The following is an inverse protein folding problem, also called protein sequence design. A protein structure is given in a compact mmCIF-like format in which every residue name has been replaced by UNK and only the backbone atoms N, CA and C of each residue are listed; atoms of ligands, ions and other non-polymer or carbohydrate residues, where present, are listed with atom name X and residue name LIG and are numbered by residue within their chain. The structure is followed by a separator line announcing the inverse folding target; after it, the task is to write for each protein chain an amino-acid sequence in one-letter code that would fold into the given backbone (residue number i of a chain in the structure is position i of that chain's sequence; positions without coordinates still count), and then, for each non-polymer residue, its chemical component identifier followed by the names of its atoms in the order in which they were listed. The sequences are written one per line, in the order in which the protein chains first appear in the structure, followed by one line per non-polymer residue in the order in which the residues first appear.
data_IF_614910527115
#
_entry.id   IF_614910527115
#
_cell.length_a   1.000
_cell.length_b   1.000
_cell.length_c   1.000
_cell.angle_alpha   90.00
_cell.angle_beta   90.00
_cell.angle_gamma   90.00
#
_symmetry.space_group_name_H-M   'P 1'
#
loop_
_entity.id
_entity.type
_entity.pdbx_description
1 polymer ?
#
# COMPACT_ATOMS: atom_id res chain seq x y z
N UNK A 1 -76.12 -37.84 -45.03
CA UNK A 1 -74.59 -38.22 -45.36
C UNK A 1 -73.64 -36.90 -44.94
N UNK A 2 -72.01 -37.18 -43.92
CA UNK A 2 -71.73 -37.91 -43.37
C UNK A 2 -70.96 -37.66 -42.75
N UNK A 3 -69.69 -37.44 -41.45
CA UNK A 3 -70.07 -38.94 -40.74
C UNK A 3 -69.70 -38.94 -39.60
N UNK A 4 -70.47 -39.20 -38.72
CA UNK A 4 -70.65 -40.21 -37.60
C UNK A 4 -69.49 -40.33 -36.88
N UNK A 5 -70.15 -40.17 -35.08
CA UNK A 5 -69.89 -41.13 -34.22
C UNK A 5 -68.48 -41.15 -33.65
N UNK A 6 -68.36 -41.32 -32.39
CA UNK A 6 -69.24 -41.86 -31.05
C UNK A 6 -68.60 -42.07 -30.13
N UNK A 7 -68.68 -41.52 -28.65
CA UNK A 7 -69.18 -42.45 -27.75
C UNK A 7 -68.11 -42.87 -27.08
N UNK A 8 -68.13 -42.07 -25.64
CA UNK A 8 -68.06 -42.77 -24.45
C UNK A 8 -66.68 -43.33 -23.15
N UNK A 9 -66.29 -42.30 -22.19
CA UNK A 9 -66.40 -42.56 -21.34
C UNK A 9 -64.51 -43.13 -20.42
N UNK A 10 -64.93 -42.45 -19.09
CA UNK A 10 -64.01 -42.75 -17.84
C UNK A 10 -62.51 -42.40 -18.60
N UNK A 11 -62.12 -41.85 -17.47
CA UNK A 11 -60.78 -41.74 -16.35
C UNK A 11 -60.81 -40.42 -15.55
N UNK A 12 -60.97 -40.27 -14.52
CA UNK A 12 -60.46 -39.25 -13.61
C UNK A 12 -59.29 -39.29 -13.14
N UNK A 13 -58.49 -38.91 -13.70
CA UNK A 13 -56.63 -39.11 -12.57
C UNK A 13 -56.58 -37.84 -12.30
N UNK A 14 -56.00 -37.57 -11.09
CA UNK A 14 -55.70 -36.40 -10.47
C UNK A 14 -54.85 -35.74 -11.31
N UNK A 15 -55.20 -33.95 -11.53
CA UNK A 15 -54.20 -33.31 -11.41
C UNK A 15 -53.50 -32.78 -10.06
N UNK A 16 -52.54 -33.47 -10.14
CA UNK A 16 -52.07 -32.78 -9.07
C UNK A 16 -51.28 -31.66 -9.87
N UNK A 17 -51.07 -30.18 -9.00
CA UNK A 17 -50.09 -29.54 -9.63
C UNK A 17 -48.85 -29.73 -9.33
N UNK A 18 -47.95 -30.11 -10.56
CA UNK A 18 -46.87 -30.06 -10.65
C UNK A 18 -46.34 -29.09 -10.14
N UNK A 19 -45.83 -28.87 -8.85
CA UNK A 19 -45.00 -27.85 -8.56
C UNK A 19 -43.66 -27.96 -8.99
N UNK A 20 -43.11 -26.66 -10.17
CA UNK A 20 -41.90 -26.75 -10.37
C UNK A 20 -40.82 -27.61 -9.32
N UNK A 21 -40.37 -28.54 -9.47
CA UNK A 21 -38.85 -29.03 -8.61
C UNK A 21 -38.58 -27.43 -8.43
N UNK A 22 -38.29 -26.83 -7.64
CA UNK A 22 -37.34 -25.77 -7.65
C UNK A 22 -35.90 -26.04 -7.70
N UNK A 23 -35.18 -26.01 -8.78
CA UNK A 23 -34.03 -26.29 -8.79
C UNK A 23 -33.49 -25.97 -7.85
N UNK A 24 -31.94 -26.46 -7.74
CA UNK A 24 -31.11 -25.75 -6.17
C UNK A 24 -30.13 -24.63 -6.68
N UNK A 25 -30.71 -24.11 -7.66
CA UNK A 25 -29.26 -23.05 -8.13
C UNK A 25 -29.76 -21.37 -7.52
N UNK A 26 -31.01 -21.52 -6.85
CA UNK A 26 -31.15 -20.49 -6.30
C UNK A 26 -31.09 -19.71 -4.90
N UNK A 27 -30.35 -20.72 -4.51
CA UNK A 27 -29.70 -20.38 -2.81
C UNK A 27 -28.78 -19.08 -3.08
N UNK A 28 -28.89 -17.88 -2.09
CA UNK A 28 -28.00 -17.16 -2.20
C UNK A 28 -26.69 -17.65 -1.66
N UNK A 29 -25.54 -17.30 -2.20
CA UNK A 29 -24.34 -17.76 -1.95
C UNK A 29 -23.78 -16.95 -0.41
N UNK A 30 -24.12 -17.32 0.72
CA UNK A 30 -23.64 -16.91 1.78
C UNK A 30 -22.57 -15.71 1.89
N UNK A 31 -22.61 -14.82 2.67
CA UNK A 31 -21.55 -13.42 2.43
C UNK A 31 -19.74 -14.27 3.02
N UNK A 32 -19.99 -14.91 3.44
CA UNK A 32 -18.97 -15.88 4.30
C UNK A 32 -18.29 -17.01 3.54
N UNK A 33 -18.74 -16.42 2.26
CA UNK A 33 -17.75 -17.88 0.88
C UNK A 33 -17.98 -16.58 -0.48
N UNK A 34 -18.35 -15.37 0.07
CA UNK A 34 -17.77 -14.49 -0.72
C UNK A 34 -16.49 -13.85 -0.93
N UNK A 35 -16.33 -13.13 -2.22
CA UNK A 35 -14.36 -12.08 -2.09
C UNK A 35 -14.76 -10.45 -1.87
N UNK A 36 -16.43 -10.04 -2.03
CA UNK A 36 -16.59 -8.55 -1.63
C UNK A 36 -17.19 -8.49 -0.44
N UNK A 37 -16.34 -6.99 0.46
CA UNK A 37 -16.80 -6.47 1.45
C UNK A 37 -18.60 -6.14 1.88
N UNK A 38 -19.06 -6.14 3.17
CA UNK A 38 -20.18 -5.81 2.73
C UNK A 38 -20.65 -4.43 4.00
N UNK A 39 -21.38 -3.87 3.86
CA UNK A 39 -21.25 -2.42 4.72
C UNK A 39 -23.22 -1.88 4.65
N UNK A 40 -23.58 -2.11 6.19
CA UNK A 40 -25.00 -1.73 5.67
C UNK A 40 -25.13 -0.66 6.64
N UNK A 41 -25.90 0.48 5.74
CA UNK A 41 -26.07 1.71 6.51
C UNK A 41 -26.90 1.55 7.61
N UNK A 42 -27.15 2.04 8.40
CA UNK A 42 -28.32 2.88 9.15
C UNK A 42 -29.40 2.64 8.83
N UNK A 43 -29.62 3.58 7.45
CA UNK A 43 -30.82 3.32 6.55
C UNK A 43 -30.43 3.10 5.05
N UNK A 44 -31.28 2.40 4.53
CA UNK A 44 -31.10 2.24 2.78
C UNK A 44 -30.73 0.40 3.08
N UNK A 45 -30.29 -0.28 1.73
CA UNK A 45 -30.36 -1.18 1.14
C UNK A 45 -28.52 -1.38 2.04
N UNK A 46 -28.27 -2.48 1.50
CA UNK A 46 -26.36 -3.25 2.11
C UNK A 46 -26.12 -2.92 1.20
N UNK A 47 -24.49 -2.63 0.83
CA UNK A 47 -24.02 -2.51 -0.31
C UNK A 47 -22.50 -3.19 -0.40
N UNK A 48 -22.58 -4.10 -1.10
CA UNK A 48 -21.32 -4.71 -1.54
C UNK A 48 -20.30 -4.15 -2.90
N UNK A 49 -18.95 -4.04 -1.60
CA UNK A 49 -17.60 -4.02 -2.91
C UNK A 49 -16.00 -3.88 -2.22
N UNK A 50 -15.44 -2.94 -2.29
CA UNK A 50 -14.07 -3.49 -1.66
C UNK A 50 -13.86 -1.85 -0.82
N UNK A 51 -13.52 -2.08 0.61
CA UNK A 51 -13.59 -1.34 1.65
C UNK A 51 -11.97 -0.62 1.20
N UNK A 52 -11.47 0.22 1.23
CA UNK A 52 -9.97 0.94 1.17
C UNK A 52 -9.78 1.64 2.31
N UNK A 53 -10.52 1.93 3.03
CA UNK A 53 -10.50 2.45 4.18
C UNK A 53 -11.14 2.35 5.16
N UNK A 54 -11.22 2.21 6.74
CA UNK A 54 -11.51 2.26 8.00
C UNK A 54 -10.76 2.90 8.95
N UNK A 55 -11.38 4.01 9.38
CA UNK A 55 -10.51 4.78 10.80
C UNK A 55 -11.83 4.51 11.56
N UNK A 56 -10.87 4.43 12.74
CA UNK A 56 -11.93 4.05 14.37
C UNK A 56 -13.12 4.73 14.57
N UNK A 57 -12.83 6.30 14.64
CA UNK A 57 -13.94 7.08 14.62
C UNK A 57 -14.03 7.98 13.42
N UNK A 58 -14.01 7.70 12.36
CA UNK A 58 -14.44 8.24 11.39
C UNK A 58 -14.99 8.09 10.18
N UNK A 59 -14.77 8.21 9.07
CA UNK A 59 -15.65 7.38 7.73
C UNK A 59 -14.63 5.96 7.28
N UNK A 60 -16.51 4.67 6.84
CA UNK A 60 -15.56 4.00 5.87
C UNK A 60 -15.35 4.32 4.47
N UNK A 61 -14.46 3.93 3.58
CA UNK A 61 -14.21 4.35 2.35
C UNK A 61 -14.40 3.35 1.34
N UNK A 62 -15.48 3.01 0.83
CA UNK A 62 -16.13 1.52 -0.20
C UNK A 62 -15.73 1.87 -1.59
N UNK A 63 -15.11 1.13 -2.89
CA UNK A 63 -15.53 1.20 -3.68
C UNK A 63 -16.51 0.00 -4.49
N UNK A 64 -17.31 0.67 -5.30
CA UNK A 64 -18.95 0.19 -5.64
C UNK A 64 -18.61 0.06 -6.94
N UNK A 65 -18.88 -1.22 -7.90
CA UNK A 65 -19.27 -1.54 -9.27
C UNK A 65 -20.21 -0.49 -9.64
N UNK A 66 -20.39 0.20 -10.35
CA UNK A 66 -21.72 0.89 -11.04
C UNK A 66 -22.68 0.38 -11.60
N UNK A 67 -22.47 -0.77 -12.68
CA UNK A 67 -23.55 -1.93 -12.45
C UNK A 67 -23.65 -2.55 -11.59
N UNK A 68 -23.29 -3.28 -10.51
CA UNK A 68 -24.13 -3.87 -9.86
C UNK A 68 -24.61 -2.39 -8.48
N UNK A 69 -24.39 -1.28 -8.53
CA UNK A 69 -24.96 -0.21 -7.89
C UNK A 69 -26.38 0.35 -9.02
N UNK A 70 -26.57 -0.06 -9.87
CA UNK A 70 -27.33 0.45 -10.86
C UNK A 70 -28.63 -0.61 -11.02
N UNK A 71 -28.48 -1.86 -10.60
CA UNK A 71 -29.68 -3.02 -10.59
C UNK A 71 -29.77 -2.89 -9.19
N UNK A 72 -29.48 -2.61 -7.81
CA UNK A 72 -29.46 -2.44 -6.11
C UNK A 72 -29.81 -1.65 -5.44
N UNK A 73 -29.44 -0.10 -6.30
CA UNK A 73 -29.81 0.94 -5.55
C UNK A 73 -29.33 2.04 -7.05
N UNK A 74 -30.53 2.20 -7.43
CA UNK A 74 -30.47 3.24 -8.86
C UNK A 74 -30.34 4.63 -8.19
N UNK A 75 -31.02 4.56 -7.20
CA UNK A 75 -31.26 6.35 -6.19
C UNK A 75 -30.29 6.49 -5.65
N UNK A 76 -29.18 5.69 -5.03
CA UNK A 76 -27.36 6.22 -4.72
C UNK A 76 -26.64 6.60 -5.88
N UNK A 77 -26.50 5.70 -7.28
CA UNK A 77 -26.07 5.91 -8.12
C UNK A 77 -26.86 7.45 -8.91
N UNK A 78 -27.86 7.70 -9.02
CA UNK A 78 -27.91 8.84 -9.37
C UNK A 78 -27.43 10.25 -8.47
N UNK A 79 -27.60 10.28 -7.62
CA UNK A 79 -27.14 11.53 -6.66
C UNK A 79 -25.97 11.03 -5.83
N UNK A 80 -24.90 9.78 -6.30
CA UNK A 80 -23.47 9.89 -6.24
C UNK A 80 -23.11 10.50 -8.18
N UNK A 81 -23.81 10.44 -8.88
CA UNK A 81 -23.69 10.63 -10.34
C UNK A 81 -23.37 12.20 -9.98
N UNK A 82 -24.67 12.92 -9.50
CA UNK A 82 -25.27 14.69 -9.58
C UNK A 82 -24.13 15.14 -8.56
N UNK A 83 -23.50 14.18 -7.62
CA UNK A 83 -22.32 15.02 -7.03
C UNK A 83 -21.26 14.97 -7.70
N UNK A 84 -20.73 14.05 -8.41
CA UNK A 84 -19.59 14.00 -9.46
C UNK A 84 -19.77 14.56 -10.48
N UNK A 85 -20.71 15.17 -11.41
CA UNK A 85 -21.20 16.12 -12.24
C UNK A 85 -21.04 17.60 -11.63
N UNK A 86 -21.72 17.82 -9.83
CA UNK A 86 -20.72 19.03 -9.72
C UNK A 86 -19.41 19.08 -9.22
N UNK A 87 -18.69 18.15 -8.96
CA UNK A 87 -17.53 18.22 -8.29
C UNK A 87 -16.12 17.80 -9.30
N UNK A 88 -16.89 17.16 -10.13
CA UNK A 88 -15.56 17.12 -10.83
C UNK A 88 -15.00 17.90 -11.73
N UNK A 89 -15.70 19.12 -12.56
CA UNK A 89 -15.21 20.30 -13.05
C UNK A 89 -14.26 20.73 -12.20
N UNK A 90 -14.52 21.48 -10.96
CA UNK A 90 -14.10 22.56 -10.07
C UNK A 90 -13.13 21.08 -9.73
N UNK A 91 -12.70 20.28 -9.42
CA UNK A 91 -11.40 19.27 -9.18
C UNK A 91 -10.42 19.37 -10.28
N UNK A 92 -11.06 19.45 -11.63
CA UNK A 92 -9.93 19.01 -12.87
C UNK A 92 -9.54 21.00 -13.05
N UNK A 93 -10.20 21.99 -12.42
CA UNK A 93 -9.98 23.00 -13.25
C UNK A 93 -8.43 23.36 -11.94
N UNK A 94 -8.65 23.15 -10.37
CA UNK A 94 -8.18 23.33 -9.51
C UNK A 94 -6.77 22.34 -9.59
N UNK A 95 -6.65 21.50 -10.64
CA UNK A 95 -5.63 20.29 -10.94
C UNK A 95 -4.87 20.99 -11.88
N UNK A 96 -5.34 21.76 -12.97
CA UNK A 96 -4.96 22.24 -13.88
C UNK A 96 -3.91 23.31 -13.52
N UNK A 97 -4.60 24.25 -12.50
CA UNK A 97 -4.13 25.23 -11.66
C UNK A 97 -2.77 24.94 -10.94
N UNK A 98 -2.97 23.72 -10.43
CA UNK A 98 -1.53 23.22 -9.62
C UNK A 98 -0.83 22.29 -10.39
N UNK A 99 -1.05 21.77 -11.57
CA UNK A 99 -0.16 21.57 -12.69
C UNK A 99 0.94 22.46 -12.88
N UNK A 100 0.06 23.62 -13.46
CA UNK A 100 1.03 24.75 -13.98
C UNK A 100 1.61 25.40 -13.08
N UNK A 101 1.43 25.74 -11.86
CA UNK A 101 2.17 26.35 -10.90
C UNK A 101 3.18 25.04 -10.49
N UNK A 102 3.15 23.96 -10.72
CA UNK A 102 4.05 22.77 -10.06
C UNK A 102 5.24 23.29 -11.33
N UNK A 103 5.04 23.29 -12.75
CA UNK A 103 5.89 23.58 -13.90
C UNK A 103 6.62 24.01 -13.50
N UNK A 104 5.69 25.67 -13.33
CA UNK A 104 6.94 27.16 -12.88
C UNK A 104 8.36 26.64 -11.56
N UNK A 105 8.02 25.66 -11.17
CA UNK A 105 8.81 25.44 -9.97
C UNK A 105 9.82 24.36 -10.71
N UNK A 106 9.46 23.69 -11.76
CA UNK A 106 10.75 22.88 -12.34
C UNK A 106 11.67 23.59 -13.70
N UNK A 107 13.29 23.12 -13.11
CA UNK A 107 13.71 23.15 -14.34
C UNK A 107 13.41 22.91 -15.58
N UNK A 108 13.90 23.93 -16.71
CA UNK A 108 13.23 23.22 -18.51
C UNK A 108 13.50 22.19 -19.04
N UNK A 109 14.77 21.58 -18.26
CA UNK A 109 15.37 20.38 -19.06
C UNK A 109 14.43 19.20 -18.39
N UNK A 110 13.65 19.39 -17.25
CA UNK A 110 13.40 18.25 -16.17
C UNK A 110 12.56 17.76 -17.02
N UNK A 111 12.58 15.98 -17.18
CA UNK A 111 11.72 15.12 -17.42
C UNK A 111 10.02 14.99 -16.91
N UNK A 112 10.02 15.60 -15.88
CA UNK A 112 8.53 15.70 -15.29
C UNK A 112 8.04 16.58 -15.73
N UNK A 113 8.51 17.63 -16.95
CA UNK A 113 7.40 18.29 -17.45
C UNK A 113 6.80 17.98 -18.64
N UNK A 114 7.50 17.03 -19.10
CA UNK A 114 6.59 16.31 -20.18
C UNK A 114 5.76 15.42 -19.90
N UNK A 115 5.56 14.51 -18.62
CA UNK A 115 4.55 13.79 -17.74
C UNK A 115 3.88 15.12 -17.41
N UNK A 116 3.87 16.20 -16.54
CA UNK A 116 2.91 17.01 -16.63
C UNK A 116 1.99 17.59 -17.78
N UNK A 117 2.86 18.19 -18.90
CA UNK A 117 2.33 18.73 -20.13
C UNK A 117 0.86 17.51 -20.65
N UNK A 118 1.14 16.14 -20.69
CA UNK A 118 0.12 14.79 -21.11
C UNK A 118 -0.58 14.68 -19.68
N UNK A 119 -0.41 14.94 -18.84
CA UNK A 119 -1.54 15.05 -17.54
C UNK A 119 -2.52 16.02 -17.64
N UNK A 120 -1.96 17.70 -18.01
CA UNK A 120 -2.23 18.66 -18.12
C UNK A 120 -3.09 18.69 -19.30
N UNK A 121 -2.59 18.29 -20.40
CA UNK A 121 -3.82 17.97 -22.08
C UNK A 121 -4.87 16.98 -21.50
N UNK A 122 -4.62 16.28 -20.86
CA UNK A 122 -5.92 15.01 -20.51
C UNK A 122 -6.46 15.40 -19.93
N UNK A 123 -6.67 16.27 -18.64
CA UNK A 123 -7.22 17.40 -18.07
C UNK A 123 -8.12 17.86 -18.57
N UNK A 124 -7.25 18.83 -19.32
CA UNK A 124 -8.00 19.91 -19.94
C UNK A 124 -9.03 19.39 -20.87
N UNK A 125 -8.73 18.25 -21.79
CA UNK A 125 -9.51 17.63 -23.22
C UNK A 125 -11.20 16.98 -22.12
N UNK A 126 -10.52 16.68 -20.75
CA UNK A 126 -11.96 16.17 -20.11
C UNK A 126 -12.53 17.46 -19.54
N UNK A 127 -12.28 18.64 -19.33
CA UNK A 127 -12.67 19.87 -19.19
C UNK A 127 -13.81 20.36 -19.96
N UNK A 128 -13.02 20.88 -20.93
CA UNK A 128 -13.26 20.93 -22.44
C UNK A 128 -15.08 20.37 -22.66
N UNK A 129 -14.86 19.04 -22.64
CA UNK A 129 -15.91 18.05 -23.09
C UNK A 129 -17.26 18.03 -21.75
N UNK A 130 -17.09 18.63 -21.09
CA UNK A 130 -18.15 18.69 -19.96
C UNK A 130 -18.53 20.12 -19.94
N UNK A 131 -17.63 21.27 -20.42
CA UNK A 131 -18.13 22.17 -20.43
C UNK A 131 -18.79 22.69 -21.74
N UNK A 132 -18.65 21.99 -22.85
CA UNK A 132 -19.20 21.75 -24.07
C UNK A 132 -20.22 21.23 -23.75
N UNK A 133 -21.33 20.93 -23.01
CA UNK A 133 -22.27 20.64 -23.07
C UNK A 133 -22.49 18.50 -22.80
N UNK A 134 -21.16 18.26 -22.67
CA UNK A 134 -20.72 16.67 -22.23
C UNK A 134 -20.99 16.68 -20.88
N UNK A 135 -20.95 15.18 -20.39
CA UNK A 135 -21.17 14.51 -19.39
C UNK A 135 -19.65 14.04 -18.61
N UNK A 136 -20.08 14.42 -17.32
CA UNK A 136 -18.83 13.52 -16.87
C UNK A 136 -18.68 12.14 -17.42
N UNK A 137 -17.20 11.72 -17.61
CA UNK A 137 -17.25 10.51 -18.00
C UNK A 137 -17.32 9.57 -17.10
N UNK A 138 -18.20 8.89 -17.37
CA UNK A 138 -18.54 7.53 -15.75
C UNK A 138 -17.04 6.54 -15.81
N UNK A 139 -16.64 6.56 -14.81
CA UNK A 139 -15.67 5.36 -14.30
C UNK A 139 -16.17 4.42 -14.09
N UNK A 140 -15.70 2.88 -14.05
CA UNK A 140 -16.52 1.50 -13.40
C UNK A 140 -16.63 1.94 -12.81
N UNK A 141 -16.09 2.16 -11.24
CA UNK A 141 -16.62 2.32 -10.11
C UNK A 141 -16.79 3.60 -9.21
N UNK A 142 -17.62 3.71 -8.11
CA UNK A 142 -17.68 4.67 -7.83
C UNK A 142 -17.14 4.58 -6.20
N UNK A 143 -16.57 6.15 -5.30
CA UNK A 143 -16.37 5.78 -4.05
C UNK A 143 -17.42 6.45 -3.61
N UNK A 144 -17.64 5.44 -2.44
CA UNK A 144 -18.45 5.85 -1.30
C UNK A 144 -17.69 6.05 -0.14
N UNK A 145 -18.15 7.42 0.60
CA UNK A 145 -17.81 7.77 1.50
C UNK A 145 -18.91 7.78 2.69
N UNK A 146 -18.84 6.76 3.61
CA UNK A 146 -19.79 6.54 4.87
C UNK A 146 -19.47 7.21 6.08
N UNK A 147 -19.95 8.16 6.81
CA UNK A 147 -19.35 7.93 8.32
C UNK A 147 -19.76 7.36 8.90
N UNK A 148 -18.75 6.63 10.01
CA UNK A 148 -19.06 5.85 10.95
C UNK A 148 -20.16 5.32 11.73
N UNK A 149 -21.06 6.54 12.02
CA UNK A 149 -22.55 6.63 12.50
C UNK A 149 -23.19 6.69 11.80
N UNK A 150 -23.07 6.22 10.81
CA UNK A 150 -24.11 5.77 9.62
C UNK A 150 -23.90 4.39 9.34
N UNK A 151 -23.33 3.66 9.71
CA UNK A 151 -22.98 2.39 9.31
C UNK A 151 -23.24 1.34 10.64
N UNK A 152 -24.19 0.23 10.59
CA UNK A 152 -25.03 -0.17 11.57
C UNK A 152 -23.99 -1.86 11.37
N UNK A 153 -23.59 -2.30 10.05
CA UNK A 153 -22.86 -3.30 10.62
C UNK A 153 -21.66 -3.55 9.41
N UNK A 154 -20.60 -3.73 9.51
CA UNK A 154 -19.08 -4.25 8.01
C UNK A 154 -18.84 -5.47 8.34
N UNK A 155 -18.73 -5.96 7.14
CA UNK A 155 -17.92 -7.52 7.06
C UNK A 155 -17.09 -6.99 5.91
N UNK A 156 -16.16 -7.03 6.48
CA UNK A 156 -14.70 -7.09 5.65
C UNK A 156 -14.34 -8.91 5.78
N UNK A 157 -13.87 -8.82 4.35
CA UNK A 157 -13.45 -10.18 3.99
C UNK A 157 -11.97 -10.26 3.94
N UNK A 158 -11.53 -11.53 4.69
CA UNK A 158 -10.18 -12.20 4.35
C UNK A 158 -9.24 -11.25 3.15
N UNK A 159 -8.26 -10.76 3.02
CA UNK A 159 -7.29 -10.40 2.23
C UNK A 159 -6.65 -11.45 0.81
N UNK A 160 -7.33 -12.57 1.38
CA UNK A 160 -7.09 -13.85 -0.01
C UNK A 160 -8.50 -13.59 -0.91
N UNK A 161 -9.67 -13.80 0.17
CA UNK A 161 -10.90 -14.12 -0.64
C UNK A 161 -11.22 -12.76 -1.42
N UNK A 162 -10.75 -11.65 -1.32
CA UNK A 162 -10.99 -10.19 -1.21
C UNK A 162 -10.02 -9.72 -2.61
N UNK A 163 -8.49 -10.71 -2.65
CA UNK A 163 -7.60 -10.28 -4.03
C UNK A 163 -8.72 -11.25 -5.04
N UNK A 164 -9.18 -12.23 -4.72
CA UNK A 164 -10.06 -13.30 -6.05
C UNK A 164 -11.11 -11.92 -6.24
N UNK A 165 -12.08 -11.50 -5.84
CA UNK A 165 -13.15 -10.93 -5.94
C UNK A 165 -12.34 -8.72 -6.79
N UNK A 166 -11.02 -8.84 -6.72
CA UNK A 166 -10.60 -7.82 -7.23
C UNK A 166 -9.95 -8.26 -8.91
N UNK A 167 -9.47 -9.59 -8.45
CA UNK A 167 -8.93 -9.69 -10.00
C UNK A 167 -10.28 -10.19 -10.92
N UNK A 168 -11.39 -10.81 -10.42
CA UNK A 168 -12.16 -10.94 -11.10
C UNK A 168 -13.55 -9.98 -11.82
N UNK A 169 -13.12 -8.33 -10.89
CA UNK A 169 -13.23 -7.52 -11.30
C UNK A 169 -12.52 -7.03 -12.19
N UNK A 170 -11.00 -7.27 -12.11
CA UNK A 170 -10.11 -6.70 -13.48
C UNK A 170 -10.20 -7.41 -14.86
N UNK A 171 -10.53 -8.68 -14.58
CA UNK A 171 -11.39 -9.57 -16.05
C UNK A 171 -12.60 -9.33 -15.91
N UNK A 172 -13.62 -8.59 -15.61
CA UNK A 172 -14.62 -8.29 -16.06
C UNK A 172 -15.61 -9.04 -16.28
N UNK A 173 -15.40 -10.21 -14.77
CA UNK A 173 -16.53 -11.75 -14.40
C UNK A 173 -17.84 -11.07 -14.07
N UNK A 174 -18.66 -11.55 -14.60
CA UNK A 174 -19.86 -11.11 -14.10
C UNK A 174 -20.63 -11.64 -13.02
N UNK A 175 -21.17 -10.66 -12.55
CA UNK A 175 -21.93 -11.04 -10.84
C UNK A 175 -21.18 -11.64 -9.66
N UNK A 176 -19.84 -10.60 -9.36
CA UNK A 176 -18.62 -10.64 -8.76
C UNK A 176 -19.05 -10.65 -7.33
N UNK A 177 -20.21 -10.08 -7.10
CA UNK A 177 -20.12 -9.40 -5.35
C UNK A 177 -21.60 -10.88 -5.22
N UNK A 178 -22.29 -11.50 -5.86
CA UNK A 178 -23.09 -12.77 -5.54
C UNK A 178 -22.35 -14.01 -6.10
N UNK A 179 -21.61 -14.23 -6.10
CA UNK A 179 -21.17 -15.40 -6.62
C UNK A 179 -19.98 -15.73 -5.34
N UNK A 180 -19.23 -17.02 -5.37
CA UNK A 180 -18.53 -17.59 -4.48
C UNK A 180 -17.32 -17.41 -4.98
N UNK A 181 -16.39 -17.52 -3.79
CA UNK A 181 -14.60 -17.45 -4.31
C UNK A 181 -14.25 -18.83 -5.01
N UNK A 182 -14.73 -19.50 -4.55
CA UNK A 182 -14.83 -20.79 -5.05
C UNK A 182 -14.74 -20.67 -6.73
N UNK A 183 -15.93 -20.45 -7.09
CA UNK A 183 -16.78 -20.43 -8.71
C UNK A 183 -15.74 -19.26 -9.04
N UNK A 184 -15.44 -18.60 -8.35
CA UNK A 184 -14.47 -17.49 -9.13
C UNK A 184 -13.13 -17.27 -9.44
N UNK A 185 -12.61 -18.39 -8.60
CA UNK A 185 -11.20 -18.75 -8.48
C UNK A 185 -11.51 -19.89 -9.85
N UNK A 186 -12.25 -20.88 -9.97
CA UNK A 186 -12.17 -21.94 -11.04
C UNK A 186 -12.67 -21.29 -12.23
N UNK A 187 -13.35 -20.27 -12.43
CA UNK A 187 -13.58 -19.39 -13.87
C UNK A 187 -11.75 -18.95 -14.12
N UNK A 188 -11.57 -18.15 -12.98
CA UNK A 188 -9.93 -17.13 -13.64
C UNK A 188 -8.85 -18.62 -13.74
N UNK A 189 -8.73 -19.76 -13.01
CA UNK A 189 -7.68 -20.88 -13.52
C UNK A 189 -7.98 -21.48 -14.45
N UNK A 190 -9.50 -21.47 -15.24
CA UNK A 190 -9.69 -21.61 -16.42
C UNK A 190 -9.02 -20.95 -17.23
N UNK A 191 -9.13 -19.55 -16.96
CA UNK A 191 -8.62 -18.61 -17.76
C UNK A 191 -7.28 -18.53 -17.89
N UNK A 192 -6.45 -19.61 -17.10
CA UNK A 192 -4.67 -19.29 -16.78
C UNK A 192 -4.42 -18.71 -16.07
N UNK A 193 -5.18 -18.02 -15.23
CA UNK A 193 -4.91 -16.60 -14.21
C UNK A 193 -5.07 -17.04 -12.74
N UNK A 194 -4.15 -17.00 -11.97
CA UNK A 194 -3.96 -17.68 -10.59
C UNK A 194 -4.08 -16.30 -10.12
N UNK A 195 -5.46 -15.83 -9.71
CA UNK A 195 -5.88 -14.84 -8.22
C UNK A 195 -5.10 -14.35 -7.61
N UNK A 196 -3.98 -15.52 -6.88
CA UNK A 196 -2.60 -15.12 -5.54
C UNK A 196 -1.47 -14.38 -6.16
N UNK A 197 -1.38 -14.42 -7.36
CA UNK A 197 -0.12 -13.69 -8.02
C UNK A 197 -0.80 -12.48 -9.15
N UNK A 198 -1.84 -12.51 -9.65
CA UNK A 198 -2.56 -11.44 -10.62
C UNK A 198 -2.68 -10.08 -9.57
N UNK A 199 -2.41 -9.13 -10.51
CA UNK A 199 -2.07 -8.21 -9.76
C UNK A 199 -3.63 -6.99 -10.05
N UNK A 200 -4.31 -6.85 -9.27
CA UNK A 200 -5.49 -5.94 -9.34
C UNK A 200 -5.22 -4.30 -8.75
N UNK A 201 -3.82 -3.75 -9.43
CA UNK A 201 -3.89 -2.23 -9.36
C UNK A 201 -4.16 -1.71 -10.72
N UNK A 202 -4.74 -1.78 -11.44
CA UNK A 202 -5.49 -1.78 -13.11
C UNK A 202 -6.84 -0.96 -12.08
N UNK A 203 -7.40 -1.72 -11.37
CA UNK A 203 -8.75 -1.42 -11.33
C UNK A 203 -8.83 0.56 -10.44
N UNK A 204 -7.74 0.91 -9.91
CA UNK A 204 -7.42 2.09 -9.26
C UNK A 204 -7.58 3.36 -10.07
N UNK A 205 -6.66 2.80 -11.72
CA UNK A 205 -7.19 4.16 -13.07
C UNK A 205 -9.07 4.53 -12.89
N UNK A 206 -9.78 2.95 -12.72
CA UNK A 206 -11.19 3.11 -12.63
C UNK A 206 -12.13 3.78 -11.58
N UNK A 207 -11.34 4.63 -10.94
CA UNK A 207 -12.22 5.72 -9.93
C UNK A 207 -11.97 6.58 -10.69
N UNK A 208 -13.13 7.65 -9.60
CA UNK A 208 -13.67 8.93 -10.14
C UNK A 208 -12.39 9.57 -9.66
N UNK A 209 -12.52 10.98 -10.05
CA UNK A 209 -11.74 12.14 -9.68
C UNK A 209 -11.99 12.13 -8.16
N UNK A 210 -10.51 12.50 -7.39
CA UNK A 210 -10.35 13.04 -6.32
C UNK A 210 -10.02 14.89 -5.94
N UNK A 211 -10.49 15.60 -5.38
CA UNK A 211 -9.70 16.55 -5.33
C UNK A 211 -9.12 16.46 -3.96
N UNK A 212 -7.57 16.78 -4.01
CA UNK A 212 -6.99 16.83 -3.00
C UNK A 212 -6.63 18.23 -2.23
N UNK A 213 -6.61 17.74 -1.10
CA UNK A 213 -6.42 18.95 -0.23
C UNK A 213 -4.59 19.13 -0.11
N UNK A 214 -4.33 20.74 0.29
CA UNK A 214 -3.02 20.69 0.26
C UNK A 214 -1.75 20.10 0.33
N UNK A 215 -1.95 19.40 1.53
CA UNK A 215 -0.94 18.12 2.34
C UNK A 215 -1.14 17.19 1.33
N UNK A 216 -2.20 16.57 1.05
CA UNK A 216 -2.64 15.12 0.17
C UNK A 216 -1.71 15.40 -1.24
N UNK A 217 -2.11 16.93 -2.22
CA UNK A 217 -1.63 17.25 -3.20
C UNK A 217 0.19 17.30 -3.32
N UNK A 218 0.57 17.97 -1.88
CA UNK A 218 1.89 17.77 -1.91
C UNK A 218 2.79 16.16 -1.43
N UNK A 219 1.96 15.59 -1.53
CA UNK A 219 2.32 13.62 -1.09
C UNK A 219 2.33 13.35 -2.37
N UNK A 220 1.22 13.43 -3.15
CA UNK A 220 1.03 13.22 -4.71
C UNK A 220 2.03 13.85 -5.46
N UNK A 221 2.39 15.02 -5.43
CA UNK A 221 3.59 15.12 -6.48
C UNK A 221 5.00 14.60 -5.90
N UNK A 222 5.26 14.42 -4.75
CA UNK A 222 6.42 13.75 -4.43
C UNK A 222 6.71 12.22 -4.89
N UNK A 223 5.33 11.18 -4.94
CA UNK A 223 5.18 10.36 -5.49
C UNK A 223 5.37 9.67 -6.97
N UNK A 224 4.77 10.79 -7.72
CA UNK A 224 4.89 11.00 -9.23
C UNK A 224 6.05 11.38 -9.21
N UNK A 225 6.98 12.35 -8.68
CA UNK A 225 8.12 12.59 -8.76
C UNK A 225 8.96 11.43 -8.31
N UNK A 226 8.99 10.56 -7.68
CA UNK A 226 9.57 9.56 -6.79
C UNK A 226 9.87 8.33 -7.94
N UNK A 227 8.98 8.46 -9.55
CA UNK A 227 9.00 7.37 -10.90
C UNK A 227 10.36 7.83 -11.34
N UNK A 228 11.16 9.07 -11.23
CA UNK A 228 11.98 9.47 -11.80
C UNK A 228 13.20 9.92 -11.30
N UNK A 229 13.32 9.97 -9.52
CA UNK A 229 14.61 9.98 -8.64
C UNK A 229 14.26 8.94 -7.64
N UNK A 230 14.48 7.86 -7.10
CA UNK A 230 14.79 7.31 -6.05
C UNK A 230 14.42 7.94 -4.35
N UNK A 231 13.75 8.31 -3.32
CA UNK A 231 14.02 9.18 -2.64
C UNK A 231 15.09 8.47 -1.29
N UNK A 232 15.26 9.49 -0.99
CA UNK A 232 16.64 9.11 0.06
C UNK A 232 16.69 7.92 0.84
N UNK A 233 17.33 6.91 1.13
CA UNK A 233 16.94 6.13 1.61
C UNK A 233 17.92 5.20 2.55
N UNK A 234 17.35 5.32 4.06
CA UNK A 234 17.91 4.51 5.41
C UNK A 234 17.82 3.57 5.43
N UNK A 235 18.83 2.79 6.13
CA UNK A 235 18.17 1.72 6.51
C UNK A 235 19.26 1.63 8.07
N UNK A 236 18.46 0.56 8.75
CA UNK A 236 19.07 0.20 10.31
C UNK A 236 18.67 -0.54 11.03
N UNK A 237 19.43 -0.52 12.33
CA UNK A 237 18.79 -1.63 13.76
C UNK A 237 19.01 -1.07 14.76
N UNK A 238 17.75 -0.57 15.96
CA UNK A 238 17.37 -0.02 16.84
C UNK A 238 17.37 1.25 16.43
N UNK A 239 18.39 2.22 17.17
CA UNK A 239 18.63 3.90 16.59
C UNK A 239 19.10 4.44 15.56
N UNK A 240 20.17 3.28 15.16
CA UNK A 240 21.38 3.63 14.52
C UNK A 240 20.74 3.36 12.69
N UNK A 241 20.88 4.46 11.86
CA UNK A 241 20.04 4.43 10.62
C UNK A 241 21.40 5.21 10.10
N UNK A 242 21.93 4.35 8.41
CA UNK A 242 22.74 4.51 7.61
C UNK A 242 22.16 5.32 6.17
N UNK A 243 22.44 6.08 5.73
CA UNK A 243 22.24 6.40 4.21
C UNK A 243 22.36 5.13 2.84
N UNK A 244 21.61 4.37 2.27
CA UNK A 244 21.97 3.54 1.62
C UNK A 244 22.28 4.00 0.17
N UNK A 245 21.94 5.25 0.02
CA UNK A 245 21.55 5.70 -1.62
C UNK A 245 22.17 7.15 -2.02
N UNK A 246 22.97 8.12 -0.74
CA UNK A 246 23.26 8.74 -0.77
C UNK A 246 24.46 9.08 -1.80
N UNK A 247 24.56 9.33 -3.22
CA UNK A 247 25.30 9.52 -3.96
C UNK A 247 26.00 10.69 -3.65
N UNK A 248 27.67 10.94 -3.05
CA UNK A 248 28.47 11.55 -3.13
C UNK A 248 28.94 11.35 -4.94
N UNK A 249 29.58 12.55 -5.24
CA UNK A 249 30.49 11.90 -6.92
C UNK A 249 30.62 10.43 -6.81
N UNK A 250 29.94 9.27 -7.67
CA UNK A 250 30.01 7.92 -7.72
C UNK A 250 29.17 7.19 -6.79
N UNK A 251 28.47 5.91 -7.11
CA UNK A 251 27.63 5.52 -6.75
C UNK A 251 26.42 5.28 -5.50
N UNK A 252 25.18 4.89 -6.33
CA UNK A 252 24.08 4.80 -5.83
C UNK A 252 23.89 3.28 -5.57
N UNK A 253 23.43 3.29 -4.45
CA UNK A 253 24.05 1.27 -4.17
C UNK A 253 25.58 1.20 -4.21
N UNK A 254 26.03 1.44 -5.05
CA UNK A 254 27.49 1.11 -5.19
C UNK A 254 28.55 1.86 -5.11
N UNK A 255 28.49 2.70 -4.13
CA UNK A 255 29.71 3.16 -2.90
C UNK A 255 29.46 2.15 -1.93
N UNK A 256 31.24 1.79 -1.57
CA UNK A 256 31.28 0.86 -0.19
C UNK A 256 30.37 1.40 1.25
N UNK A 257 30.42 0.53 1.60
CA UNK A 257 30.42 0.51 3.10
C UNK A 257 31.51 1.04 2.96
N UNK A 258 32.43 2.02 3.40
CA UNK A 258 33.74 1.90 3.81
C UNK A 258 34.71 1.08 4.71
N UNK A 259 35.17 0.25 4.83
CA UNK A 259 35.77 -0.63 5.30
C UNK A 259 36.08 0.18 6.72
N UNK A 260 36.48 1.27 6.63
CA UNK A 260 36.82 2.25 8.19
C UNK A 260 35.81 2.54 8.68
N UNK A 261 34.14 2.97 7.66
CA UNK A 261 32.70 2.91 8.38
C UNK A 261 32.11 1.45 9.27
N UNK A 262 32.62 0.84 8.38
CA UNK A 262 32.34 -0.57 9.36
C UNK A 262 33.46 -0.92 10.57
N UNK A 263 34.75 -0.37 10.64
CA UNK A 263 35.50 -0.23 11.55
C UNK A 263 35.18 0.61 12.66
N UNK A 264 34.49 1.82 11.64
CA UNK A 264 34.22 2.71 13.15
C UNK A 264 32.89 2.60 13.84
N UNK A 265 32.29 1.05 13.11
CA UNK A 265 30.86 1.08 13.94
C UNK A 265 30.74 -0.73 14.40
N UNK A 266 32.16 -1.41 13.81
CA UNK A 266 32.69 -2.03 15.38
C UNK A 266 33.44 -1.74 15.78
N UNK A 267 34.23 -0.32 15.72
CA UNK A 267 35.19 -0.01 17.13
C UNK A 267 34.22 0.92 17.69
N UNK A 268 33.22 1.23 17.67
CA UNK A 268 32.15 1.90 18.80
C UNK A 268 31.22 0.84 19.15
N UNK A 269 31.14 -0.57 18.66
CA UNK A 269 30.37 -1.67 18.82
C UNK A 269 31.97 -2.22 20.43
N UNK A 270 33.02 -2.49 19.71
CA UNK A 270 33.74 -2.72 20.56
C UNK A 270 34.37 -1.77 21.75
N UNK A 271 34.67 -0.20 21.52
CA UNK A 271 34.97 0.57 22.34
C UNK A 271 34.47 0.59 24.02
N UNK A 272 32.90 0.02 23.93
CA UNK A 272 31.80 -0.28 24.91
C UNK A 272 32.58 -1.89 25.37
N UNK A 273 33.37 -1.80 26.04
CA UNK A 273 33.70 -3.18 26.84
C UNK A 273 33.14 -4.52 26.36
N UNK A 274 33.56 -4.88 25.56
CA UNK A 274 32.85 -6.47 24.85
C UNK A 274 34.55 -7.18 24.97
N UNK A 275 34.36 -8.38 25.67
CA UNK A 275 34.80 -9.60 25.47
C UNK A 275 34.36 -10.43 24.67
N UNK A 276 34.98 -11.26 23.54
CA UNK A 276 34.48 -12.16 22.95
C UNK A 276 33.28 -13.09 22.39
N UNK A 277 32.19 -12.31 22.63
CA UNK A 277 30.71 -13.02 22.10
C UNK A 277 30.46 -12.20 21.05
N UNK A 278 30.44 -13.07 20.30
CA UNK A 278 29.50 -12.37 18.62
C UNK A 278 27.87 -12.88 18.97
N UNK A 279 27.84 -13.52 19.32
CA UNK A 279 26.21 -13.92 20.18
C UNK A 279 25.81 -12.61 20.73
N UNK A 280 26.66 -11.86 21.27
CA UNK A 280 26.09 -11.03 22.54
C UNK A 280 25.79 -9.87 21.48
N UNK A 281 27.39 -9.81 20.60
CA UNK A 281 26.74 -8.62 19.73
C UNK A 281 25.58 -8.62 18.73
N UNK A 282 25.08 -10.12 18.12
CA UNK A 282 24.02 -9.92 17.40
C UNK A 282 22.89 -10.00 18.29
N UNK A 283 22.68 -10.14 19.67
CA UNK A 283 21.81 -9.85 20.73
C UNK A 283 21.16 -8.34 21.18
N UNK A 284 22.72 -7.38 21.06
CA UNK A 284 22.75 -6.10 21.10
C UNK A 284 22.27 -5.10 20.08
N UNK A 285 22.57 -5.72 19.04
CA UNK A 285 22.05 -5.36 17.61
C UNK A 285 20.35 -5.92 17.25
N UNK A 286 20.08 -6.72 18.34
CA UNK A 286 18.59 -7.49 17.94
C UNK A 286 17.75 -7.17 18.41
N UNK A 287 17.56 -6.64 19.86
CA UNK A 287 17.10 -6.45 20.70
C UNK A 287 17.01 -6.15 21.88
N UNK A 288 17.72 -5.88 22.76
CA UNK A 288 18.42 -5.18 24.24
C UNK A 288 19.07 -4.45 23.80
N UNK A 289 19.24 -3.54 23.16
CA UNK A 289 19.53 -1.76 23.89
C UNK A 289 18.17 -1.55 24.80
N UNK A 290 19.05 -1.19 26.04
CA UNK A 290 18.08 0.01 26.75
C UNK A 290 18.32 1.19 26.10
N UNK A 291 17.23 2.22 25.49
CA UNK A 291 17.19 3.68 25.12
C UNK A 291 18.39 4.28 25.92
N UNK A 292 19.93 4.96 25.63
CA UNK A 292 20.67 5.42 26.25
C UNK A 292 19.16 6.78 26.21
N UNK A 293 18.85 6.97 27.55
CA UNK A 293 17.92 8.02 28.40
C UNK A 293 18.54 9.57 27.30
N UNK A 294 17.32 9.71 26.21
CA UNK A 294 17.88 10.64 24.97
C UNK A 294 16.88 10.15 23.92
N UNK A 295 15.88 10.42 24.50
CA UNK A 295 14.49 10.10 23.21
C UNK A 295 14.43 10.83 21.88
N UNK A 296 15.48 10.44 21.25
CA UNK A 296 15.68 11.07 19.71
C UNK A 296 15.27 9.55 18.41
N UNK A 297 13.93 9.92 18.50
CA UNK A 297 12.80 8.76 17.51
C UNK A 297 14.04 9.35 16.27
N UNK A 298 14.32 7.58 15.51
CA UNK A 298 15.12 7.65 14.65
C UNK A 298 14.73 7.99 13.40
N UNK A 299 13.20 8.33 12.75
CA UNK A 299 12.67 9.04 12.11
C UNK A 299 12.82 10.67 11.93
N UNK A 300 12.72 11.23 13.09
CA UNK A 300 13.20 12.80 13.21
C UNK A 300 14.47 12.65 12.96
N UNK A 301 15.20 11.97 13.38
CA UNK A 301 17.03 12.05 12.82
C UNK A 301 17.22 11.70 11.55
N UNK A 302 16.49 10.93 10.65
CA UNK A 302 16.19 10.59 9.17
C UNK A 302 15.65 11.80 8.61
N UNK A 303 14.48 12.54 9.02
CA UNK A 303 13.85 13.67 8.68
C UNK A 303 14.75 14.95 8.43
N UNK A 304 15.31 15.22 9.91
CA UNK A 304 16.68 16.62 9.93
C UNK A 304 17.55 16.52 8.85
N UNK A 305 18.35 14.99 8.12
CA UNK A 305 19.51 14.96 7.88
C UNK A 305 18.53 14.86 6.06
N UNK A 306 17.46 14.05 5.89
CA UNK A 306 16.71 14.34 4.43
C UNK A 306 16.61 15.74 4.45
N UNK A 307 15.87 16.95 5.24
CA UNK A 307 15.93 18.12 5.56
C UNK A 307 17.68 18.89 5.19
N UNK A 308 18.58 18.74 5.75
CA UNK A 308 19.59 19.29 5.42
C UNK A 308 20.60 18.93 3.95
N UNK A 309 19.97 17.41 3.20
CA UNK A 309 20.04 17.07 2.10
C UNK A 309 18.96 17.87 1.17
N UNK A 310 17.93 18.61 1.21
CA UNK A 310 16.71 19.43 0.70
C UNK A 310 16.54 18.54 -0.24
N UNK A 311 15.98 17.27 0.24
CA UNK A 311 15.24 15.76 -0.07
C UNK A 311 13.77 16.47 0.70
N UNK A 312 12.51 16.23 -0.45
CA UNK A 312 11.27 15.95 0.54
C UNK A 312 10.67 15.17 0.37
N UNK A 313 11.40 13.62 0.31
CA UNK A 313 10.89 12.60 0.53
C UNK A 313 11.82 11.55 1.12
N UNK A 314 11.50 10.61 1.90
CA UNK A 314 12.65 9.16 2.94
C UNK A 314 12.16 8.35 2.81
N UNK A 315 12.76 7.01 2.53
CA UNK A 315 12.13 5.90 3.11
C UNK A 315 13.27 5.51 4.38
N UNK A 316 12.64 4.50 5.17
CA UNK A 316 13.54 3.91 6.17
C UNK A 316 12.89 3.02 6.30
N UNK A 317 14.12 1.28 6.22
CA UNK A 317 14.26 0.08 6.41
C UNK A 317 14.64 -0.30 7.86
N UNK A 318 13.83 -0.47 8.82
CA UNK A 318 14.31 -0.77 10.21
C UNK A 318 14.53 -2.54 10.50
N UNK A 319 15.50 -3.08 10.63
CA UNK A 319 15.48 -4.64 11.02
C UNK A 319 15.17 -4.74 12.45
N UNK A 320 14.36 -5.82 13.10
CA UNK A 320 14.94 -6.39 14.36
C UNK A 320 14.46 -8.02 14.27
N UNK A 321 15.74 -8.33 15.43
CA UNK A 321 16.02 -9.74 15.18
C UNK A 321 15.77 -10.00 16.63
N UNK A 322 14.54 -11.01 16.84
CA UNK A 322 14.40 -12.18 17.52
C UNK A 322 15.03 -13.53 17.49
N UNK A 323 16.38 -13.49 17.98
CA UNK A 323 17.06 -14.58 18.04
C UNK A 323 16.94 -15.51 19.23
N UNK A 324 16.20 -15.50 19.97
CA UNK A 324 15.11 -16.75 20.53
C UNK A 324 14.30 -17.35 19.97
N UNK A 325 13.33 -16.49 19.33
CA UNK A 325 12.15 -16.91 18.51
C UNK A 325 12.62 -17.02 17.26
N UNK A 326 13.98 -16.56 16.59
CA UNK A 326 14.19 -17.22 15.02
C UNK A 326 13.17 -16.61 14.86
N UNK A 327 13.50 -15.11 14.60
CA UNK A 327 12.41 -14.15 13.70
C UNK A 327 12.86 -12.93 13.48
N UNK A 328 13.06 -12.44 12.51
CA UNK A 328 13.26 -11.47 11.75
C UNK A 328 12.36 -10.47 11.42
N UNK A 329 11.98 -9.20 12.49
CA UNK A 329 10.77 -8.52 11.60
C UNK A 329 11.92 -7.25 10.58
N UNK A 330 11.06 -6.97 9.50
CA UNK A 330 11.76 -5.79 8.84
C UNK A 330 10.33 -4.89 8.71
N UNK A 331 10.43 -3.71 9.11
CA UNK A 331 9.31 -2.72 8.68
C UNK A 331 10.18 -1.33 8.13
N UNK A 332 9.03 -0.71 6.85
CA UNK A 332 9.74 0.21 6.00
C UNK A 332 8.70 0.71 6.23
N UNK A 333 8.83 2.16 6.00
CA UNK A 333 8.44 3.53 6.46
C UNK A 333 9.05 4.51 5.43
N UNK A 334 7.78 5.22 4.53
CA UNK A 334 8.34 6.37 3.60
C UNK A 334 7.24 7.56 4.19
N UNK A 335 8.40 8.45 3.96
CA UNK A 335 7.62 9.55 4.47
C UNK A 335 7.90 11.12 3.96
N UNK A 336 6.77 11.83 3.72
CA UNK A 336 7.25 12.90 2.74
C UNK A 336 6.95 13.99 3.73
N UNK A 337 7.66 15.61 2.96
CA UNK A 337 7.70 16.81 3.48
C UNK A 337 6.35 17.22 2.80
N UNK A 338 5.40 17.60 4.16
CA UNK A 338 4.36 18.59 3.74
C UNK A 338 4.45 20.00 3.91
N UNK A 339 5.19 20.32 5.23
CA UNK A 339 5.49 21.68 5.00
C UNK A 339 6.93 21.79 5.58
N UNK A 340 7.17 22.95 6.26
CA UNK A 340 8.74 23.55 6.46
C UNK A 340 8.64 22.78 8.13
N UNK A 341 9.65 21.45 8.01
CA UNK A 341 10.03 21.28 9.31
C UNK A 341 8.70 19.64 10.12
N UNK A 342 7.61 19.79 8.89
CA UNK A 342 6.33 18.49 9.02
C UNK A 342 6.93 17.65 8.06
N UNK A 343 6.55 16.31 8.40
CA UNK A 343 7.00 15.08 7.45
C UNK A 343 5.35 14.51 7.78
N UNK A 344 4.91 13.63 6.97
CA UNK A 344 3.90 12.79 7.17
C UNK A 344 4.60 11.11 6.57
N UNK A 345 3.85 10.40 7.48
CA UNK A 345 3.81 9.05 6.87
C UNK A 345 3.27 8.44 5.86
N UNK A 346 3.76 8.80 4.33
CA UNK A 346 2.66 8.47 3.73
C UNK A 346 2.45 6.97 3.25
N UNK A 347 3.70 5.74 3.31
CA UNK A 347 3.16 4.31 3.55
C UNK A 347 4.05 3.66 4.58
N UNK A 348 3.79 2.54 5.25
CA UNK A 348 4.37 1.72 6.20
C UNK A 348 3.92 0.53 5.84
N UNK A 349 4.85 -0.90 6.11
CA UNK A 349 4.62 -1.72 5.93
C UNK A 349 5.60 -2.90 7.21
N UNK A 350 4.90 -3.87 7.59
CA UNK A 350 6.19 -4.82 8.34
C UNK A 350 5.92 -6.32 8.20
N UNK A 351 7.15 -7.04 8.08
CA UNK A 351 7.26 -8.48 7.62
C UNK A 351 7.96 -8.99 8.94
N UNK A 352 7.26 -10.29 9.45
CA UNK A 352 8.23 -11.03 10.19
C UNK A 352 8.64 -12.39 9.17
N UNK A 353 9.74 -12.40 9.28
CA UNK A 353 10.21 -13.51 8.31
C UNK A 353 10.67 -14.88 9.39
N UNK A 354 11.06 -16.09 9.15
CA UNK A 354 11.22 -17.39 10.23
C UNK A 354 12.89 -17.20 10.12
N UNK A 355 13.04 -17.51 10.45
CA UNK A 355 14.79 -17.57 10.45
C UNK A 355 14.70 -18.83 10.49
N UNK A 356 15.37 -19.22 9.11
CA UNK A 356 15.58 -21.18 8.44
C UNK A 356 16.62 -21.21 7.77
N UNK A 357 17.18 -22.29 7.32
CA UNK A 357 18.19 -22.49 6.37
C UNK A 357 17.44 -22.39 5.01
N UNK A 358 18.29 -21.62 4.09
CA UNK A 358 18.06 -21.12 3.07
C UNK A 358 19.42 -20.96 1.80
N UNK A 359 19.22 -22.18 1.81
CA UNK A 359 20.54 -22.73 0.92
C UNK A 359 21.49 -21.71 -0.20
N UNK A 360 20.54 -21.18 -1.07
CA UNK A 360 20.55 -20.03 -2.44
C UNK A 360 20.64 -19.21 -2.00
N UNK A 361 20.41 -18.22 -0.62
CA UNK A 361 20.33 -16.77 -0.40
C UNK A 361 21.65 -17.04 1.13
N UNK A 362 22.04 -17.98 1.45
CA UNK A 362 23.28 -18.24 1.96
C UNK A 362 24.42 -18.28 1.23
N UNK A 363 24.47 -18.73 0.50
CA UNK A 363 25.27 -19.14 -0.96
C UNK A 363 25.66 -17.38 -1.52
N UNK A 364 24.37 -16.79 -1.86
CA UNK A 364 24.70 -15.62 -2.37
C UNK A 364 25.44 -14.37 -1.37
N UNK A 365 24.57 -14.74 -0.02
CA UNK A 365 25.37 -14.23 0.97
C UNK A 365 27.14 -14.01 1.13
N UNK A 366 27.48 -15.39 1.29
CA UNK A 366 28.86 -15.89 1.31
C UNK A 366 29.79 -15.46 0.20
N UNK A 367 28.92 -14.97 -0.91
CA UNK A 367 30.15 -14.63 -2.07
C UNK A 367 29.86 -13.20 -2.43
N UNK A 368 29.12 -12.83 -1.22
CA UNK A 368 29.21 -11.16 -1.29
C UNK A 368 30.60 -10.34 -0.97
N UNK A 369 31.51 -9.60 -1.82
CA UNK A 369 32.93 -9.49 -1.23
C UNK A 369 32.66 -8.76 0.22
N UNK A 370 31.71 -8.01 0.75
CA UNK A 370 31.46 -7.37 1.90
C UNK A 370 31.62 -7.93 2.76
N UNK A 371 30.66 -9.07 2.84
CA UNK A 371 30.49 -10.33 4.08
C UNK A 371 31.54 -11.03 4.03
N UNK A 372 32.78 -11.15 2.79
CA UNK A 372 33.90 -12.08 2.67
C UNK A 372 35.23 -11.38 3.67
N UNK A 373 35.03 -9.86 3.52
CA UNK A 373 35.90 -9.14 4.36
C UNK A 373 35.57 -9.29 5.57
N UNK A 374 34.30 -9.22 6.34
CA UNK A 374 33.72 -9.25 7.57
C UNK A 374 34.35 -11.10 8.12
N UNK A 375 33.67 -12.08 7.52
CA UNK A 375 33.95 -13.18 7.78
C UNK A 375 35.57 -13.47 7.86
N UNK A 376 36.33 -13.25 7.06
CA UNK A 376 37.52 -13.12 6.94
C UNK A 376 38.41 -12.63 8.73
N UNK A 377 37.64 -10.94 9.02
CA UNK A 377 37.93 -10.62 10.16
C UNK A 377 37.95 -11.30 11.43
N UNK A 378 36.12 -12.10 11.32
CA UNK A 378 36.13 -13.00 12.85
C UNK A 378 36.60 -13.97 13.08
N UNK A 379 36.93 -14.83 11.49
CA UNK A 379 37.97 -16.25 11.60
C UNK A 379 39.92 -15.83 11.68
N UNK A 380 39.87 -14.33 11.77
CA UNK A 380 41.06 -14.06 11.68
C UNK A 380 41.59 -13.87 13.33
N UNK A 381 40.07 -13.47 13.98
CA UNK A 381 40.22 -13.41 15.46
C UNK A 381 40.16 -14.58 16.33
N UNK A 382 40.01 -15.52 15.71
CA UNK A 382 39.94 -17.26 16.34
C UNK A 382 38.67 -17.39 17.50
N UNK A 383 37.76 -16.94 17.13
CA UNK A 383 36.35 -17.32 18.38
C UNK A 383 36.44 -18.71 18.18
N UNK A 384 36.42 -19.34 19.43
CA UNK A 384 35.77 -20.70 19.38
C UNK A 384 34.24 -20.52 19.43
N UNK A 385 33.38 -21.51 18.52
CA UNK A 385 32.17 -21.53 18.49
C UNK A 385 32.04 -20.24 16.86
N UNK A 386 32.34 -19.71 16.44
CA UNK A 386 32.81 -19.23 15.07
C UNK A 386 31.98 -19.63 13.87
N UNK A 387 31.86 -20.69 13.46
CA UNK A 387 31.02 -21.04 12.46
C UNK A 387 30.30 -21.46 12.43
N UNK A 388 29.52 -21.51 13.89
CA UNK A 388 27.62 -21.61 14.26
C UNK A 388 27.36 -20.54 14.92
N UNK A 389 27.97 -19.57 14.77
CA UNK A 389 27.91 -18.07 14.80
C UNK A 389 27.59 -17.50 13.39
N UNK A 390 28.73 -17.50 12.66
CA UNK A 390 28.57 -17.17 11.23
C UNK A 390 27.03 -17.52 10.57
N UNK A 391 27.16 -19.00 10.92
CA UNK A 391 25.98 -19.75 9.92
C UNK A 391 24.74 -19.30 10.66
N UNK A 392 24.44 -19.16 11.51
CA UNK A 392 23.54 -18.18 12.14
C UNK A 392 23.02 -17.14 12.17
N UNK A 393 24.20 -15.92 11.72
CA UNK A 393 24.30 -14.64 11.13
C UNK A 393 23.68 -14.81 9.80
N UNK A 394 23.95 -15.70 9.11
CA UNK A 394 24.14 -15.53 7.39
C UNK A 394 22.58 -15.79 7.31
N UNK A 395 21.69 -17.29 8.58
CA UNK A 395 20.66 -17.32 8.57
C UNK A 395 19.75 -15.94 8.74
N UNK A 396 20.02 -15.46 9.26
CA UNK A 396 19.51 -14.13 9.71
C UNK A 396 19.51 -13.45 8.92
N UNK A 397 20.66 -12.89 8.04
CA UNK A 397 20.95 -11.88 6.93
C UNK A 397 19.90 -12.42 5.96
N UNK A 398 19.84 -14.02 5.20
CA UNK A 398 18.72 -14.47 4.26
C UNK A 398 17.72 -14.05 4.65
N UNK A 399 16.90 -14.22 5.90
CA UNK A 399 15.92 -13.76 6.25
C UNK A 399 15.27 -12.23 6.45
N UNK A 400 16.02 -11.22 6.59
CA UNK A 400 16.34 -10.27 6.26
C UNK A 400 16.08 -9.52 5.27
N UNK A 401 16.68 -10.07 3.99
CA UNK A 401 16.49 -9.86 2.74
C UNK A 401 15.48 -10.42 2.04
N UNK A 402 15.02 -11.58 2.20
CA UNK A 402 13.81 -11.96 1.57
C UNK A 402 12.59 -10.79 2.15
N UNK A 403 12.50 -10.55 3.44
CA UNK A 403 11.58 -8.95 3.97
C UNK A 403 11.32 -8.45 3.71
N UNK A 404 13.23 -7.91 3.53
CA UNK A 404 13.66 -6.42 2.41
C UNK A 404 12.91 -6.16 0.89
N UNK A 405 13.24 -7.69 0.35
CA UNK A 405 12.19 -7.75 -1.12
C UNK A 405 10.81 -7.76 -0.64
N UNK A 406 10.32 -8.30 -0.28
CA UNK A 406 9.00 -8.20 -0.08
C UNK A 406 8.64 -6.53 0.67
N UNK A 407 8.83 -5.93 1.01
CA UNK A 407 8.56 -4.64 1.57
C UNK A 407 9.04 -3.75 0.30
N UNK A 408 10.28 -3.75 -0.70
CA UNK A 408 10.44 -3.22 -1.88
C UNK A 408 9.29 -3.46 -2.73
N UNK A 409 9.02 -4.64 -2.59
CA UNK A 409 7.60 -5.18 -3.84
C UNK A 409 6.40 -4.22 -3.67
N UNK A 410 6.33 -4.34 -2.27
CA UNK A 410 4.98 -3.65 -1.46
C UNK A 410 4.76 -2.08 -1.95
N UNK A 411 6.14 -1.64 -1.66
CA UNK A 411 6.50 0.07 -1.82
C UNK A 411 6.40 0.27 -3.59
N UNK A 412 7.18 -0.85 -4.50
CA UNK A 412 6.60 -0.31 -5.73
C UNK A 412 5.32 -0.14 -5.55
N UNK A 413 4.28 -1.23 -5.93
CA UNK A 413 2.74 -1.44 -5.56
C UNK A 413 2.24 -0.13 -5.43
N UNK A 414 2.80 0.34 -4.13
CA UNK A 414 2.16 1.43 -3.51
C UNK A 414 2.86 2.89 -3.95
N UNK A 415 3.84 2.92 -4.55
CA UNK A 415 3.88 4.07 -5.72
C UNK A 415 3.18 3.97 -6.91
N UNK A 416 3.32 2.81 -7.56
CA UNK A 416 3.05 2.79 -9.08
C UNK A 416 1.44 3.02 -8.77
N UNK A 417 0.14 2.69 -7.91
CA UNK A 417 -1.27 3.32 -7.61
C UNK A 417 -1.02 4.48 -7.62
N UNK A 418 -0.30 5.57 -7.55
CA UNK A 418 -0.55 6.58 -7.38
C UNK A 418 0.20 7.38 -8.81
N UNK A 419 0.64 6.40 -9.18
CA UNK A 419 1.39 7.30 -10.27
C UNK A 419 1.10 7.06 -11.69
N UNK A 420 -0.08 7.15 -12.13
CA UNK A 420 -0.60 6.72 -13.37
C UNK A 420 -1.22 8.42 -13.44
N UNK A 421 -1.69 8.91 -12.36
CA UNK A 421 -2.76 10.13 -12.84
C UNK A 421 -2.48 10.90 -11.63
N UNK A 422 -3.08 12.00 -11.71
CA UNK A 422 -2.83 13.19 -10.70
C UNK A 422 -4.01 13.52 -9.66
N UNK A 423 -4.93 13.17 -10.75
CA UNK A 423 -6.64 13.15 -9.97
C UNK A 423 -7.03 12.10 -9.04
N UNK A 424 -6.04 10.80 -8.87
CA UNK A 424 -6.79 9.71 -8.45
C UNK A 424 -5.85 8.60 -8.24
N UNK A 425 -6.36 7.37 -7.36
CA UNK A 425 -7.06 7.18 -6.44
C UNK A 425 -6.83 8.03 -5.19
N UNK A 426 -8.11 8.00 -4.60
CA UNK A 426 -8.05 8.56 -2.90
C UNK A 426 -7.07 8.23 -2.52
N UNK A 427 -6.25 9.23 -2.11
CA UNK A 427 -4.83 8.83 -1.31
C UNK A 427 -5.19 8.87 0.37
N UNK A 428 -4.53 8.47 0.93
CA UNK A 428 -4.20 8.60 2.48
C UNK A 428 -3.09 8.26 2.82
N UNK A 429 -2.89 9.04 4.30
CA UNK A 429 -1.45 8.80 4.67
C UNK A 429 -1.62 8.91 6.87
N UNK A 430 -0.54 8.67 7.26
CA UNK A 430 -0.80 8.19 9.02
C UNK A 430 -0.50 9.74 9.68
N UNK A 431 0.48 9.28 10.62
CA UNK A 431 0.97 10.22 11.14
C UNK A 431 1.56 11.49 11.20
N UNK A 432 1.63 12.57 11.48
CA UNK A 432 2.58 13.76 11.40
C UNK A 432 4.03 13.38 12.40
N UNK A 433 4.90 14.06 11.88
CA UNK A 433 5.81 14.12 12.48
C UNK A 433 6.66 15.35 12.58
N UNK A 434 6.93 16.27 13.52
CA UNK A 434 7.63 17.78 13.75
C UNK A 434 9.29 17.53 13.59
N UNK A 435 10.22 18.09 12.68
CA UNK A 435 11.39 18.31 13.27
C UNK A 435 11.70 19.81 14.00
N UNK A 436 10.89 20.34 13.95
CA UNK A 436 11.37 21.45 14.63
C UNK A 436 10.51 21.79 16.27
N UNK A 437 10.82 22.25 17.05
CA UNK A 437 10.40 22.09 18.31
C UNK A 437 9.69 23.72 18.52
N UNK A 438 8.29 23.11 18.67
CA UNK A 438 7.66 24.17 19.27
C UNK A 438 8.48 25.09 20.17
N UNK A 439 9.02 25.84 19.71
CA UNK A 439 9.71 26.98 20.71
C UNK A 439 8.92 27.81 21.47
N UNK A 440 8.19 27.02 22.38
CA UNK A 440 6.98 27.36 23.30
C UNK A 440 6.87 29.36 22.90
N UNK A 441 5.72 29.94 22.69
CA UNK A 441 5.09 31.23 23.42
C UNK A 441 4.90 31.26 24.08
N UNK A 442 5.74 31.34 25.18
CA UNK A 442 5.98 31.50 27.06
C UNK A 442 6.30 33.33 26.37
N UNK A 443 5.27 34.24 26.49
CA UNK A 443 5.13 35.27 26.92
C UNK A 443 5.44 35.32 28.44
N UNK A 444 7.26 36.18 28.85
CA UNK A 444 7.02 36.35 30.08
C UNK A 444 5.86 37.05 30.92
N UNK A 445 5.33 36.42 31.74
CA UNK A 445 4.61 37.06 32.34
C UNK A 445 5.02 38.56 32.99
N UNK A 446 4.63 39.30 32.37
CA UNK A 446 4.63 41.03 32.95
C UNK A 446 4.40 40.63 34.81
N UNK A 447 5.44 40.75 35.40
CA UNK A 447 5.51 40.67 36.99
C UNK A 447 4.93 42.37 37.29
N UNK A 448 3.75 42.37 37.81
CA UNK A 448 3.19 43.61 38.70
C UNK A 448 3.94 43.31 40.09
#
# INVERSE_FOLDING_TARGET
MSSRLHLWAVVLAGLLPVSPIASGADRPVPLSKRGVDRLTPSRGPAILGAVFRKTQRGEVVMAVRRDWLKAEDPERLQLADASLAESSPRAWRRLLERIDDWKKTLKPDSPLRTVLDLERKRVADLLKSVEGGGRVPATRFLVLVIPRKEISALMVQPVVRKQVALVSWVEDLKRVETRSVEDLTAELMKAGLDPATAGAESLWRELPVVEDDDRTWRIRRVLKSCQLADPLHFQGTGGLLLAANQKKGGGGLDQPVDAKMIGDLVGQLLGGGLGGDLGKLLEQLGGRAKPRSGDSNPLLSAARRAEAAGRDAFRVTRFRHDVTGRRTTVTSEFLVKVDRGEWVLAWQESRTIEVRARPDASKRIERDPRVQGVLKLVKALGLDGGDRAIETAIQFGAATQEGQQRLDSGFLKFRDRYSHRLDGPPLWWGRTLRTAAERSGREPAEND
#
